data_IF_413619928364
#
_entry.id   IF_413619928364
#
_cell.length_a   1.000
_cell.length_b   1.000
_cell.length_c   1.000
_cell.angle_alpha   90.00
_cell.angle_beta   90.00
_cell.angle_gamma   90.00
#
_symmetry.space_group_name_H-M   'P 1'
#
loop_
_entity.id
_entity.type
_entity.pdbx_description
1 polymer ?
#
# COMPACT_ATOMS: atom_id res chain seq x y z
N UNK A 1 38.07 -74.12 24.28
CA UNK A 1 36.99 -73.36 23.60
C UNK A 1 36.52 -72.03 24.33
N UNK A 2 36.33 -70.96 23.66
CA UNK A 2 36.49 -69.77 24.30
C UNK A 2 37.21 -68.63 23.71
N UNK A 3 37.75 -68.40 22.56
CA UNK A 3 38.99 -67.09 22.88
C UNK A 3 38.63 -66.10 21.66
N UNK A 4 37.48 -66.64 20.31
CA UNK A 4 37.20 -65.96 19.21
C UNK A 4 36.13 -64.67 19.04
N UNK A 5 35.87 -64.70 20.21
CA UNK A 5 34.73 -63.90 19.74
C UNK A 5 34.56 -62.51 20.50
N UNK A 6 36.36 -62.42 21.42
CA UNK A 6 36.38 -60.42 21.77
C UNK A 6 36.84 -59.21 21.10
N UNK A 7 37.69 -59.92 19.75
CA UNK A 7 38.73 -59.15 18.92
C UNK A 7 37.12 -57.92 17.97
N UNK A 8 36.28 -58.34 17.64
CA UNK A 8 36.26 -57.51 16.65
C UNK A 8 34.94 -55.90 17.27
N UNK A 9 34.42 -56.50 18.53
CA UNK A 9 33.85 -55.40 19.44
C UNK A 9 34.60 -53.89 19.56
N UNK A 10 35.81 -54.51 19.69
CA UNK A 10 36.20 -53.05 19.87
C UNK A 10 37.29 -51.80 19.40
N UNK A 11 37.19 -52.69 18.20
CA UNK A 11 36.89 -51.66 16.64
C UNK A 11 36.46 -50.84 16.45
N UNK A 12 34.93 -51.72 16.31
CA UNK A 12 33.94 -51.05 15.81
C UNK A 12 33.27 -50.06 17.04
N UNK A 13 33.41 -49.88 18.13
CA UNK A 13 33.16 -49.01 19.11
C UNK A 13 34.02 -47.63 19.13
N UNK A 14 35.03 -47.69 18.83
CA UNK A 14 36.05 -46.81 18.64
C UNK A 14 35.71 -45.86 17.74
N UNK A 15 35.69 -45.98 16.50
CA UNK A 15 34.69 -45.52 15.19
C UNK A 15 33.50 -45.38 15.91
N UNK A 16 32.66 -46.12 16.03
CA UNK A 16 31.39 -44.57 16.63
C UNK A 16 31.78 -43.67 17.49
N UNK A 17 32.52 -44.29 18.19
CA UNK A 17 32.71 -42.89 19.30
C UNK A 17 33.56 -41.58 18.29
N UNK A 18 34.62 -41.86 17.81
CA UNK A 18 35.31 -40.84 17.05
C UNK A 18 34.42 -40.24 16.08
N UNK A 19 33.55 -40.90 15.43
CA UNK A 19 32.29 -40.05 14.34
C UNK A 19 31.24 -39.29 15.61
N UNK A 20 30.57 -39.68 16.47
CA UNK A 20 29.93 -39.05 17.89
C UNK A 20 30.36 -37.82 18.42
N UNK A 21 31.78 -37.80 18.46
CA UNK A 21 32.81 -37.01 18.65
C UNK A 21 32.74 -35.48 17.42
N UNK A 22 32.64 -35.79 16.35
CA UNK A 22 33.10 -35.28 15.42
C UNK A 22 31.70 -34.61 14.82
N UNK A 23 31.02 -35.51 15.09
CA UNK A 23 28.89 -34.82 14.65
C UNK A 23 28.69 -33.74 15.91
N UNK A 24 28.82 -34.02 17.23
CA UNK A 24 28.65 -32.88 18.36
C UNK A 24 29.49 -31.68 18.35
N UNK A 25 30.65 -31.70 17.54
CA UNK A 25 31.62 -30.41 17.40
C UNK A 25 31.04 -29.91 16.19
N UNK A 26 30.56 -30.05 15.54
CA UNK A 26 29.75 -29.21 14.44
C UNK A 26 28.00 -28.76 15.01
N UNK A 27 27.50 -29.55 15.53
CA UNK A 27 26.38 -29.32 15.91
C UNK A 27 26.46 -28.14 16.77
N UNK A 28 27.07 -27.83 17.99
CA UNK A 28 27.41 -26.60 18.59
C UNK A 28 28.12 -25.22 18.26
N UNK A 29 28.83 -25.55 17.12
CA UNK A 29 29.17 -24.53 16.47
C UNK A 29 28.43 -23.42 15.13
N UNK A 30 27.58 -24.65 14.65
CA UNK A 30 27.05 -23.67 13.20
C UNK A 30 25.42 -23.24 13.73
N UNK A 31 25.03 -23.00 15.27
CA UNK A 31 24.02 -21.85 14.91
C UNK A 31 24.13 -20.63 15.31
N UNK A 32 25.68 -20.01 15.48
CA UNK A 32 25.70 -18.47 15.74
C UNK A 32 26.55 -18.15 14.53
N UNK A 33 26.75 -18.70 12.89
CA UNK A 33 27.02 -18.72 11.95
C UNK A 33 25.66 -18.16 11.52
N UNK A 34 24.38 -18.37 11.46
CA UNK A 34 22.90 -17.85 11.02
C UNK A 34 22.14 -17.15 11.49
N UNK A 35 23.05 -16.42 12.52
CA UNK A 35 22.66 -15.08 12.83
C UNK A 35 22.74 -13.95 12.49
N UNK A 36 21.69 -14.07 11.70
CA UNK A 36 21.94 -12.77 10.52
C UNK A 36 20.67 -12.04 11.38
N UNK A 37 21.74 -10.77 12.20
CA UNK A 37 21.14 -9.46 12.79
C UNK A 37 20.68 -8.38 11.73
N UNK A 38 19.75 -8.93 11.28
CA UNK A 38 19.11 -7.87 9.97
C UNK A 38 18.84 -6.41 10.96
N UNK A 39 19.37 -5.74 10.65
CA UNK A 39 19.59 -4.75 11.67
C UNK A 39 18.10 -3.74 11.08
N UNK A 40 17.08 -3.57 11.96
CA UNK A 40 16.17 -3.04 11.49
C UNK A 40 16.36 -1.78 11.02
N UNK A 41 16.05 -1.36 9.62
CA UNK A 41 16.12 -0.05 9.19
C UNK A 41 15.34 0.58 9.37
N UNK A 42 15.84 2.06 10.48
CA UNK A 42 14.85 2.50 11.39
C UNK A 42 14.96 4.06 10.25
N UNK A 43 16.04 4.19 9.57
CA UNK A 43 15.83 5.34 8.40
C UNK A 43 14.87 5.47 7.40
N UNK A 44 14.82 3.83 6.39
CA UNK A 44 13.39 3.96 6.01
C UNK A 44 11.87 3.98 6.83
N UNK A 45 12.31 3.38 7.59
CA UNK A 45 10.70 3.42 8.86
C UNK A 45 10.74 4.22 9.00
N UNK A 46 11.56 6.04 9.83
CA UNK A 46 11.55 7.14 9.55
C UNK A 46 10.73 8.04 7.91
N UNK A 47 10.68 7.60 7.01
CA UNK A 47 10.48 8.06 5.42
C UNK A 47 8.48 7.39 6.16
N UNK A 48 8.18 6.56 6.40
CA UNK A 48 6.51 5.88 6.10
C UNK A 48 6.22 6.17 7.73
N UNK A 49 6.65 7.16 8.71
CA UNK A 49 5.95 7.83 9.91
C UNK A 49 4.14 8.29 9.67
N UNK A 50 3.10 7.79 9.97
CA UNK A 50 1.83 8.42 9.56
C UNK A 50 1.69 9.98 9.45
N UNK A 51 2.47 10.80 10.04
CA UNK A 51 2.17 12.18 9.43
C UNK A 51 3.05 12.54 7.96
N UNK A 52 3.85 11.53 7.61
CA UNK A 52 3.98 11.89 6.06
C UNK A 52 3.50 11.18 5.09
N UNK A 53 2.85 9.75 5.75
CA UNK A 53 2.05 9.15 4.55
C UNK A 53 0.60 9.79 4.62
N UNK A 54 0.22 10.63 5.68
CA UNK A 54 -1.02 11.06 5.30
C UNK A 54 -0.89 12.35 4.12
N UNK A 55 0.23 12.65 4.38
CA UNK A 55 0.55 13.69 3.01
C UNK A 55 0.60 12.97 1.28
N UNK A 56 0.86 11.73 1.52
CA UNK A 56 0.40 11.18 0.33
C UNK A 56 -0.67 10.39 0.24
N UNK A 57 -1.30 10.19 1.11
CA UNK A 57 -2.55 8.90 0.96
C UNK A 57 -3.19 10.26 0.75
N UNK A 58 -4.27 10.09 -0.70
CA UNK A 58 -5.53 11.51 -0.90
C UNK A 58 -6.69 10.70 -0.35
N UNK A 59 -7.88 10.54 -1.39
CA UNK A 59 -8.99 10.23 -0.57
C UNK A 59 -9.13 8.57 -0.65
N UNK A 60 -8.94 8.45 0.27
CA UNK A 60 -9.38 6.74 1.01
C UNK A 60 -10.77 6.50 0.64
N UNK A 61 -11.56 7.41 1.03
CA UNK A 61 -12.82 6.89 1.41
C UNK A 61 -13.73 8.60 0.28
N UNK A 62 -15.25 7.83 -0.29
CA UNK A 62 -15.79 8.61 -1.07
C UNK A 62 -17.14 9.26 0.10
N UNK A 63 -16.93 10.51 0.05
CA UNK A 63 -18.29 11.15 0.63
C UNK A 63 -19.55 11.21 -1.06
N UNK A 64 -20.29 10.69 -1.21
CA UNK A 64 -21.44 10.52 -2.02
C UNK A 64 -22.74 11.52 -1.65
N UNK A 65 -22.61 12.75 -2.57
CA UNK A 65 -23.93 13.90 -2.41
C UNK A 65 -24.70 13.62 -3.25
N UNK A 66 -25.99 13.25 -2.97
CA UNK A 66 -27.05 12.81 -3.47
C UNK A 66 -27.62 13.80 -4.35
N UNK A 67 -28.44 13.93 -5.17
CA UNK A 67 -29.46 15.32 -5.22
C UNK A 67 -30.45 14.70 -4.96
N UNK A 68 -31.71 15.44 -4.73
CA UNK A 68 -32.74 15.59 -4.49
C UNK A 68 -34.04 14.30 -5.09
N UNK A 69 -33.93 14.27 -6.53
CA UNK A 69 -34.16 13.15 -7.27
C UNK A 69 -33.97 11.09 -6.84
N UNK A 70 -32.91 11.61 -5.82
CA UNK A 70 -32.27 10.45 -5.02
C UNK A 70 -31.78 9.36 -5.89
N UNK A 71 -31.65 9.13 -7.43
CA UNK A 71 -31.26 8.32 -8.09
C UNK A 71 -29.41 8.48 -8.72
N UNK A 72 -29.32 9.89 -8.45
CA UNK A 72 -27.78 10.31 -8.69
C UNK A 72 -27.05 11.12 -7.79
N UNK A 73 -25.85 10.63 -7.12
CA UNK A 73 -25.13 11.48 -6.64
C UNK A 73 -23.63 11.53 -7.28
N UNK A 74 -23.16 13.24 -6.83
CA UNK A 74 -21.69 13.05 -7.58
C UNK A 74 -20.68 13.03 -6.02
N UNK A 75 -19.29 12.75 -6.30
CA UNK A 75 -18.20 12.73 -5.54
C UNK A 75 -17.03 13.43 -6.25
N UNK A 76 -16.17 13.93 -5.08
CA UNK A 76 -15.41 14.68 -5.47
C UNK A 76 -13.98 13.55 -5.42
N UNK A 77 -13.14 13.33 -6.90
CA UNK A 77 -11.77 12.07 -6.08
C UNK A 77 -10.75 13.02 -6.06
N UNK A 78 -9.90 12.98 -5.54
CA UNK A 78 -8.54 13.71 -4.98
C UNK A 78 -7.12 12.79 -5.62
N UNK A 79 -6.81 13.00 -6.46
CA UNK A 79 -5.43 12.22 -7.05
C UNK A 79 -3.92 13.24 -6.68
N UNK A 80 -3.07 12.47 -6.88
CA UNK A 80 -1.74 13.53 -6.99
C UNK A 80 -1.70 14.47 -8.03
N UNK A 81 -2.65 13.63 -9.00
CA UNK A 81 -2.58 15.02 -10.11
C UNK A 81 -3.58 16.61 -10.22
N UNK A 82 -4.52 16.11 -8.96
CA UNK A 82 -5.68 17.20 -8.59
C UNK A 82 -6.93 16.45 -8.25
N UNK A 83 -7.74 17.46 -8.62
CA UNK A 83 -9.41 16.90 -8.24
C UNK A 83 -9.64 16.37 -9.00
N UNK A 84 -11.13 15.45 -9.44
CA UNK A 84 -11.77 15.09 -10.30
C UNK A 84 -13.33 14.94 -9.64
N UNK A 85 -14.08 15.58 -10.46
CA UNK A 85 -15.64 15.66 -10.22
C UNK A 85 -16.32 14.26 -10.73
N UNK A 86 -16.94 13.73 -10.25
CA UNK A 86 -17.66 12.52 -10.66
C UNK A 86 -19.32 12.65 -10.81
N UNK A 87 -20.13 12.94 -11.90
CA UNK A 87 -21.76 12.27 -11.42
C UNK A 87 -22.08 10.56 -11.74
N UNK A 88 -22.83 10.22 -11.12
CA UNK A 88 -23.26 8.54 -10.65
C UNK A 88 -24.62 8.46 -11.03
N UNK A 89 -24.78 7.48 -11.73
CA UNK A 89 -26.35 7.07 -11.66
C UNK A 89 -26.34 5.75 -11.11
N UNK A 90 -27.27 5.60 -10.21
CA UNK A 90 -26.97 4.53 -9.17
C UNK A 90 -27.71 3.27 -9.79
N UNK A 91 -28.93 3.93 -10.47
CA UNK A 91 -29.74 2.86 -10.88
C UNK A 91 -28.77 2.40 -12.07
N UNK A 92 -28.01 2.62 -12.77
CA UNK A 92 -27.58 2.24 -14.07
C UNK A 92 -26.38 2.04 -13.91
N UNK A 93 -25.43 2.30 -12.74
CA UNK A 93 -24.10 2.27 -12.18
C UNK A 93 -23.03 2.92 -13.07
N UNK A 94 -23.68 3.94 -13.77
CA UNK A 94 -23.03 4.51 -14.65
C UNK A 94 -21.98 5.86 -14.17
N UNK A 95 -20.63 6.16 -14.36
CA UNK A 95 -19.99 7.34 -13.62
C UNK A 95 -19.81 7.86 -15.16
N UNK A 96 -19.67 9.23 -14.67
CA UNK A 96 -19.17 10.20 -15.95
C UNK A 96 -18.71 11.62 -15.37
N UNK A 97 -17.44 12.09 -15.96
CA UNK A 97 -17.33 13.25 -15.51
C UNK A 97 -18.28 14.68 -15.53
N UNK A 98 -18.28 15.31 -14.39
CA UNK A 98 -20.10 16.34 -13.92
C UNK A 98 -19.44 17.21 -15.10
N UNK A 99 -18.58 17.68 -15.53
CA UNK A 99 -17.92 18.77 -16.68
C UNK A 99 -16.27 18.69 -17.29
N UNK A 100 -16.10 19.45 -18.49
CA UNK A 100 -15.14 19.06 -19.00
C UNK A 100 -14.08 20.40 -18.42
N UNK A 101 -13.29 19.66 -17.44
CA UNK A 101 -12.08 20.42 -16.89
C UNK A 101 -11.25 21.40 -17.74
N UNK A 102 -10.94 21.02 -18.71
CA UNK A 102 -10.17 21.96 -19.89
C UNK A 102 -10.78 23.34 -20.32
N UNK A 103 -12.35 23.33 -20.31
CA UNK A 103 -12.97 24.30 -20.90
C UNK A 103 -13.15 25.01 -19.46
N UNK A 104 -13.87 24.62 -18.42
CA UNK A 104 -13.84 25.39 -17.50
C UNK A 104 -12.85 26.53 -16.92
N UNK A 105 -11.32 25.65 -17.19
CA UNK A 105 -10.50 26.61 -16.34
C UNK A 105 -9.83 27.68 -17.30
N UNK A 106 -10.24 27.09 -18.64
CA UNK A 106 -10.70 28.44 -19.98
C UNK A 106 -11.34 29.56 -19.56
N UNK A 107 -12.47 29.00 -19.50
CA UNK A 107 -13.62 29.77 -18.97
C UNK A 107 -13.11 30.74 -17.26
N UNK A 108 -12.88 30.51 -16.79
CA UNK A 108 -12.43 31.12 -15.61
C UNK A 108 -11.47 31.94 -15.80
N UNK A 109 -9.70 31.12 -16.47
CA UNK A 109 -8.63 32.28 -17.15
C UNK A 109 -9.28 33.70 -17.83
N UNK A 110 -10.43 33.28 -18.73
CA UNK A 110 -11.08 34.25 -19.35
C UNK A 110 -11.50 34.91 -18.60
N UNK A 111 -12.52 35.11 -17.56
CA UNK A 111 -13.13 35.65 -16.89
C UNK A 111 -12.06 35.96 -15.60
N UNK A 112 -11.32 35.88 -14.93
CA UNK A 112 -10.49 36.23 -14.01
C UNK A 112 -9.24 37.00 -14.41
N UNK A 113 -9.07 36.80 -15.35
CA UNK A 113 -7.44 37.32 -16.26
C UNK A 113 -6.27 36.66 -15.16
N UNK A 114 -6.29 35.68 -15.04
CA UNK A 114 -5.61 34.82 -14.06
C UNK A 114 -5.31 33.29 -14.69
N UNK A 115 -3.91 32.92 -15.04
CA UNK A 115 -4.03 31.61 -15.32
C UNK A 115 -4.22 30.37 -14.62
N UNK A 116 -5.31 29.80 -14.51
CA UNK A 116 -5.56 28.43 -14.39
C UNK A 116 -5.58 26.76 -15.12
N UNK A 117 -5.06 26.00 -14.35
CA UNK A 117 -5.27 24.74 -14.54
C UNK A 117 -6.12 23.99 -14.37
N UNK A 118 -6.22 22.92 -15.23
CA UNK A 118 -7.69 22.03 -15.44
C UNK A 118 -7.64 21.12 -14.46
N UNK A 119 -6.44 20.74 -13.84
CA UNK A 119 -6.16 20.16 -12.52
C UNK A 119 -6.48 20.67 -11.50
N UNK A 120 -6.31 22.19 -11.51
CA UNK A 120 -6.22 22.95 -10.09
C UNK A 120 -6.97 24.14 -9.93
N UNK A 121 -8.45 23.56 -10.20
CA UNK A 121 -9.86 24.42 -10.48
C UNK A 121 -10.13 24.86 -8.69
N UNK A 122 -10.17 25.70 -8.70
CA UNK A 122 -10.97 26.58 -7.16
C UNK A 122 -12.42 26.17 -6.83
N UNK A 123 -12.69 25.31 -7.01
CA UNK A 123 -14.14 24.55 -6.68
C UNK A 123 -14.39 24.47 -5.43
N UNK A 124 -15.10 25.55 -4.71
CA UNK A 124 -15.61 24.87 -2.71
C UNK A 124 -16.52 24.67 -3.15
N UNK A 125 -17.78 24.62 -4.24
CA UNK A 125 -19.10 24.49 -3.85
C UNK A 125 -19.79 24.19 -5.48
N UNK A 126 -20.62 22.96 -5.25
CA UNK A 126 -21.06 22.69 -6.85
C UNK A 126 -22.47 22.89 -6.32
N UNK A 127 -23.50 23.51 -7.32
CA UNK A 127 -25.07 23.94 -7.17
C UNK A 127 -25.49 23.79 -8.42
N UNK A 128 -26.21 22.31 -8.59
CA UNK A 128 -26.80 22.07 -9.62
C UNK A 128 -28.13 23.12 -10.28
N UNK A 129 -28.14 23.35 -11.18
CA UNK A 129 -29.23 24.65 -11.52
C UNK A 129 -30.41 24.22 -11.78
N UNK A 130 -30.92 22.89 -12.52
CA UNK A 130 -31.90 22.37 -13.00
C UNK A 130 -32.32 21.21 -12.01
N UNK A 131 -33.65 21.65 -11.45
CA UNK A 131 -34.66 21.05 -10.46
C UNK A 131 -33.97 19.67 -9.39
N UNK A 132 -32.75 19.79 -9.73
CA UNK A 132 -31.95 18.62 -8.90
C UNK A 132 -30.86 18.79 -7.96
N UNK A 133 -31.09 19.55 -7.18
CA UNK A 133 -30.34 20.82 -5.68
C UNK A 133 -30.39 19.51 -4.47
N UNK A 134 -29.46 19.52 -4.18
CA UNK A 134 -29.38 18.87 -2.84
C UNK A 134 -29.72 19.88 -1.68
#
# INVERSE_FOLDING_TARGET
MITKTRCHESFATRALMAGLLFFTGIFTLVPGLLSGQEKANYELAARWTPAKVGKLVFNLSVEPHWLVSGDRFWYVYETPAGKDWYLVEAARGSRRPLFDKARMASDLTGILLTPYDAQHLPIKTIKMIKNDTA
#
